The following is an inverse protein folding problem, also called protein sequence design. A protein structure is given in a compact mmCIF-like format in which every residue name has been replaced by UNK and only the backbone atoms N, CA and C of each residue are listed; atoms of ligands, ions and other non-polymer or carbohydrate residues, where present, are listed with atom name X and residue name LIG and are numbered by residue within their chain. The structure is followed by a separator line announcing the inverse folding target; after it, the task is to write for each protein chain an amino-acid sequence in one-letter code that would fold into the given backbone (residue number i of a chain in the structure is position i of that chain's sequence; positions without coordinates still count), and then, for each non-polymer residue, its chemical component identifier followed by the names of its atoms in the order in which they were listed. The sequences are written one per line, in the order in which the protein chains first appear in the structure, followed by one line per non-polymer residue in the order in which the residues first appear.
data_IF_336464918927
#
_entry.id   IF_336464918927
#
_cell.length_a   1.000
_cell.length_b   1.000
_cell.length_c   1.000
_cell.angle_alpha   90.00
_cell.angle_beta   90.00
_cell.angle_gamma   90.00
#
_symmetry.space_group_name_H-M   'P 1'
#
loop_
_entity.id
_entity.type
_entity.pdbx_description
1 polymer ?
#
# COMPACT_ATOMS: atom_id res chain seq x y z
N UNK A 1 7.56 -6.22 -0.01
CA UNK A 1 8.46 -7.04 -0.05
C UNK A 1 8.72 -8.12 -0.79
N UNK A 2 8.01 -8.74 -1.16
CA UNK A 2 8.34 -9.99 -1.82
C UNK A 2 8.75 -9.49 -3.51
N UNK A 3 7.82 -8.08 -3.88
CA UNK A 3 8.34 -7.68 -5.06
C UNK A 3 9.72 -7.56 -5.26
N UNK A 4 10.17 -6.63 -3.52
CA UNK A 4 11.77 -6.05 -4.25
C UNK A 4 12.43 -7.20 -3.66
N UNK A 5 12.44 -8.34 -3.43
CA UNK A 5 12.88 -9.32 -3.21
C UNK A 5 13.27 -10.18 -4.59
N UNK A 6 11.74 -10.49 -5.35
CA UNK A 6 12.11 -11.39 -6.36
C UNK A 6 12.11 -10.73 -7.43
N UNK A 7 11.22 -9.21 -7.73
CA UNK A 7 11.30 -8.50 -8.68
C UNK A 7 12.01 -7.72 -9.17
N UNK A 8 12.80 -6.62 -8.02
CA UNK A 8 13.97 -5.99 -7.95
C UNK A 8 15.52 -6.56 -7.35
N UNK A 9 15.86 -7.76 -7.54
CA UNK A 9 17.12 -8.39 -7.23
C UNK A 9 17.42 -7.66 -5.72
N UNK A 10 16.61 -7.23 -4.47
CA UNK A 10 16.92 -7.14 -3.31
C UNK A 10 16.81 -8.00 -2.44
N UNK A 11 17.81 -9.40 -2.51
CA UNK A 11 17.86 -9.98 -1.24
C UNK A 11 17.80 -9.85 -0.43
N UNK A 12 17.59 -10.05 0.54
CA UNK A 12 17.23 -10.38 1.91
C UNK A 12 16.11 -8.80 2.51
N UNK A 13 15.57 -8.40 1.24
CA UNK A 13 14.66 -6.71 1.61
C UNK A 13 13.16 -7.48 2.65
N UNK A 14 13.23 -6.67 3.85
CA UNK A 14 12.45 -6.81 4.72
C UNK A 14 11.77 -5.61 5.12
N UNK A 15 10.85 -6.01 6.16
CA UNK A 15 9.93 -4.66 7.28
C UNK A 15 11.22 -4.90 8.37
N UNK A 16 11.23 -3.40 9.27
CA UNK A 16 12.39 -3.52 10.02
C UNK A 16 11.01 -3.89 11.44
N UNK A 17 10.42 -4.31 11.22
CA UNK A 17 9.01 -5.00 11.86
C UNK A 17 9.91 -6.54 12.66
N UNK A 18 10.15 -6.93 11.46
CA UNK A 18 10.78 -8.15 11.55
C UNK A 18 12.16 -8.49 11.58
N UNK A 19 13.14 -7.65 10.95
CA UNK A 19 14.05 -7.52 10.71
C UNK A 19 14.86 -5.84 11.52
N UNK A 20 15.28 -5.99 12.47
CA UNK A 20 15.67 -4.19 12.60
C UNK A 20 16.73 -4.02 11.78
N UNK A 21 17.50 -5.29 11.12
CA UNK A 21 19.52 -5.15 10.72
C UNK A 21 19.03 -5.83 9.14
N UNK A 22 17.92 -5.49 8.50
CA UNK A 22 17.76 -5.66 7.27
C UNK A 22 18.62 -4.47 5.85
N UNK A 23 19.34 -5.62 5.72
CA UNK A 23 20.24 -4.13 4.50
C UNK A 23 19.23 -3.32 3.40
N UNK A 24 18.27 -4.41 3.32
CA UNK A 24 17.13 -3.39 2.54
C UNK A 24 15.82 -3.19 3.39
N UNK A 25 15.47 -2.30 4.18
CA UNK A 25 14.53 -1.89 5.15
C UNK A 25 13.08 -1.39 4.30
N UNK A 26 12.62 -1.34 3.22
CA UNK A 26 11.57 -1.58 2.49
C UNK A 26 10.55 -1.10 2.50
N UNK A 27 9.78 -1.68 4.08
CA UNK A 27 9.16 -1.26 4.86
C UNK A 27 9.92 -1.28 6.26
N UNK A 28 9.21 0.24 6.82
CA UNK A 28 10.17 1.09 7.96
C UNK A 28 9.47 1.76 8.88
N UNK A 29 9.70 2.44 9.60
CA UNK A 29 9.12 3.39 10.29
C UNK A 29 9.46 5.07 10.22
N UNK A 30 8.17 5.39 9.91
CA UNK A 30 8.74 7.23 9.64
C UNK A 30 9.87 8.12 10.87
N UNK A 31 10.50 8.43 10.05
CA UNK A 31 11.54 9.38 10.53
C UNK A 31 10.75 10.05 12.11
N UNK A 32 9.50 10.52 11.70
CA UNK A 32 8.92 11.51 12.98
C UNK A 32 8.64 10.42 14.14
N UNK A 33 9.00 9.08 13.59
CA UNK A 33 8.18 8.20 14.87
C UNK A 33 9.65 7.53 15.42
N UNK A 34 10.52 7.14 14.59
CA UNK A 34 11.70 6.96 15.25
C UNK A 34 12.27 7.52 16.63
N UNK A 35 11.76 8.99 16.47
CA UNK A 35 12.26 9.72 17.75
C UNK A 35 11.64 8.99 19.11
N UNK A 36 10.42 8.67 19.15
CA UNK A 36 9.16 8.53 19.90
C UNK A 36 9.25 7.22 21.07
N UNK A 37 9.93 7.27 22.55
CA UNK A 37 10.22 6.48 23.12
C UNK A 37 8.82 5.38 23.48
N UNK A 38 7.58 6.33 23.59
CA UNK A 38 6.23 5.54 23.77
C UNK A 38 6.00 4.67 22.41
N UNK A 39 5.42 3.41 22.46
CA UNK A 39 5.32 2.83 21.12
C UNK A 39 3.74 2.97 20.65
N UNK A 40 2.59 3.29 21.94
CA UNK A 40 1.22 3.52 21.87
C UNK A 40 0.81 4.34 20.98
N UNK A 41 1.10 5.70 20.99
CA UNK A 41 0.95 7.25 20.29
C UNK A 41 1.59 7.29 18.86
N UNK A 42 2.25 6.13 17.88
CA UNK A 42 2.70 6.15 16.94
C UNK A 42 1.97 5.76 15.64
N UNK A 43 0.41 4.82 16.09
CA UNK A 43 0.53 4.24 15.27
C UNK A 43 -0.62 5.16 14.43
N UNK A 44 -1.11 5.13 13.07
CA UNK A 44 -1.95 5.54 12.04
C UNK A 44 -3.00 5.23 12.42
N UNK A 45 -3.56 5.45 13.15
CA UNK A 45 -5.00 5.20 13.12
C UNK A 45 -6.32 5.95 13.18
N UNK A 46 -6.90 5.48 12.24
CA UNK A 46 -8.60 6.47 12.00
C UNK A 46 -8.25 6.34 10.51
N UNK A 47 -9.07 7.67 10.49
CA UNK A 47 -9.47 7.92 8.75
C UNK A 47 -8.40 8.94 8.09
N UNK A 48 -7.67 8.50 6.72
CA UNK A 48 -6.86 9.15 6.64
C UNK A 48 -6.87 8.82 4.62
N UNK A 49 -6.70 10.37 4.37
CA UNK A 49 -7.14 10.45 3.38
C UNK A 49 -5.98 10.05 2.00
N UNK A 50 -6.33 9.36 0.99
CA UNK A 50 -5.38 8.70 -0.70
C UNK A 50 -5.75 9.63 -1.30
N UNK A 51 -5.03 10.55 -2.47
CA UNK A 51 -5.05 10.84 -3.76
C UNK A 51 -4.60 9.44 -4.67
N UNK A 52 -5.39 9.15 -5.29
CA UNK A 52 -5.31 8.32 -6.30
C UNK A 52 -4.82 8.64 -7.41
N UNK A 53 -3.93 7.88 -8.45
CA UNK A 53 -2.98 8.27 -9.45
C UNK A 53 -4.48 7.54 -10.42
N UNK A 54 -4.60 8.64 -11.56
CA UNK A 54 -5.97 8.08 -12.47
C UNK A 54 -4.94 7.31 -13.31
N UNK A 55 -5.84 6.45 -14.42
CA UNK A 55 -5.02 5.52 -15.27
C UNK A 55 -4.99 3.91 -14.69
N UNK A 56 -5.04 4.06 -13.56
CA UNK A 56 -4.30 2.86 -12.31
C UNK A 56 -6.13 2.16 -12.34
N UNK A 57 -5.72 0.85 -11.60
CA UNK A 57 -6.38 -0.09 -11.57
C UNK A 57 -7.19 0.37 -9.97
N UNK A 58 -6.88 0.87 -9.74
CA UNK A 58 -7.17 1.92 -8.02
C UNK A 58 -8.53 2.35 -7.96
N UNK A 59 -7.91 3.61 -9.36
CA UNK A 59 -8.24 4.66 -9.54
C UNK A 59 -10.30 4.24 -10.45
N UNK A 60 -9.70 3.43 -10.92
CA UNK A 60 -11.03 1.97 -12.17
C UNK A 60 -11.83 1.94 -10.42
N UNK A 61 -11.51 1.51 -9.73
CA UNK A 61 -12.32 0.85 -8.31
C UNK A 61 -12.99 1.91 -7.85
N UNK A 62 -12.65 2.47 -7.66
CA UNK A 62 -12.75 3.41 -7.31
C UNK A 62 -13.60 5.08 -7.33
N UNK A 63 -13.08 4.89 -8.33
CA UNK A 63 -13.64 6.09 -9.61
C UNK A 63 -13.98 7.64 -8.91
N UNK A 64 -12.39 7.71 -8.14
CA UNK A 64 -12.36 9.08 -7.50
C UNK A 64 -10.90 9.73 -7.13
N UNK A 65 -10.64 10.19 -7.45
CA UNK A 65 -9.01 11.43 -7.40
C UNK A 65 -8.79 11.21 -6.04
N UNK A 66 -9.43 11.16 -4.67
CA UNK A 66 -9.23 11.40 -3.66
C UNK A 66 -10.09 10.37 -2.81
N UNK A 67 -9.89 9.61 -1.74
CA UNK A 67 -10.70 8.79 -0.99
C UNK A 67 -10.00 9.23 0.32
N UNK A 68 -10.88 8.50 1.84
CA UNK A 68 -10.25 8.39 2.87
C UNK A 68 -10.54 7.30 3.22
N UNK A 69 -9.22 6.34 3.53
CA UNK A 69 -9.93 5.24 4.19
C UNK A 69 -9.03 4.92 5.67
N UNK A 70 -9.96 3.81 6.64
CA UNK A 70 -9.14 4.11 7.97
C UNK A 70 -7.93 2.98 7.78
N UNK A 71 -7.25 3.17 8.87
CA UNK A 71 -5.73 2.74 9.07
C UNK A 71 -5.57 2.01 10.36
N UNK A 72 -4.30 1.48 10.47
CA UNK A 72 -4.05 0.93 11.79
C UNK A 72 -3.01 0.28 11.75
N UNK A 73 -1.74 0.79 11.39
CA UNK A 73 -0.56 0.39 11.14
C UNK A 73 0.57 1.65 12.20
N UNK A 74 2.26 1.08 11.78
CA UNK A 74 2.85 2.10 12.37
C UNK A 74 4.09 1.71 11.18
N UNK A 75 4.07 0.94 9.98
CA UNK A 75 5.64 0.45 9.61
C UNK A 75 5.01 1.36 8.13
N UNK A 76 5.48 1.66 7.22
CA UNK A 76 4.99 2.21 6.23
C UNK A 76 5.92 1.97 4.69
N UNK A 77 5.58 2.12 3.31
CA UNK A 77 6.84 2.11 2.28
C UNK A 77 7.88 2.86 2.97
N UNK A 78 9.20 2.08 2.43
CA UNK A 78 10.25 3.48 2.70
C UNK A 78 10.61 3.87 1.49
N UNK A 79 10.20 5.52 1.10
CA UNK A 79 10.44 6.44 0.76
C UNK A 79 11.75 6.23 -0.65
N UNK A 80 12.95 6.06 0.38
CA UNK A 80 14.04 5.76 -0.58
C UNK A 80 14.49 4.80 -1.09
N UNK A 81 13.40 3.83 -1.39
CA UNK A 81 13.18 2.26 -2.35
C UNK A 81 12.31 3.04 -3.46
N UNK A 82 10.99 3.84 -3.41
CA UNK A 82 10.27 3.87 -4.34
C UNK A 82 10.54 4.50 -5.73
N UNK A 83 11.90 5.08 -6.05
CA UNK A 83 12.29 4.99 -7.52
C UNK A 83 12.99 3.75 -7.72
N UNK A 84 13.37 2.68 -7.14
CA UNK A 84 13.81 1.48 -7.79
C UNK A 84 12.32 0.39 -8.30
N UNK A 85 11.76 0.60 -7.29
CA UNK A 85 10.19 -0.32 -6.91
C UNK A 85 9.41 0.08 -8.65
N UNK A 86 9.36 1.59 -8.23
CA UNK A 86 8.71 1.91 -9.72
C UNK A 86 9.55 1.37 -10.84
N UNK A 87 10.82 1.88 -11.21
CA UNK A 87 11.39 1.41 -12.17
C UNK A 87 11.38 -0.31 -12.82
N UNK A 88 11.19 -1.21 -11.98
CA UNK A 88 10.59 -2.11 -11.89
C UNK A 88 8.96 -2.76 -12.19
N UNK A 89 8.62 -1.65 -12.27
CA UNK A 89 7.05 -1.88 -12.55
C UNK A 89 5.93 -2.00 -11.40
N UNK A 90 6.49 -1.51 -10.17
CA UNK A 90 5.36 -0.85 -9.37
C UNK A 90 5.14 0.13 -9.16
N UNK A 91 3.82 0.32 -9.52
CA UNK A 91 3.21 1.48 -9.42
C UNK A 91 2.76 1.77 -8.15
N UNK A 92 2.57 3.20 -7.58
CA UNK A 92 2.03 3.61 -6.30
C UNK A 92 1.00 4.38 -6.96
N UNK A 93 -0.31 3.58 -6.80
CA UNK A 93 -1.43 3.69 -7.52
C UNK A 93 -2.01 4.99 -6.12
N UNK A 94 -1.75 5.01 -4.91
CA UNK A 94 -2.46 5.54 -3.90
C UNK A 94 -1.21 6.11 -3.31
N UNK A 95 -1.33 7.75 -2.66
CA UNK A 95 -0.50 8.39 -1.69
C UNK A 95 -1.29 9.14 -1.11
N UNK A 96 -0.93 9.35 0.35
CA UNK A 96 -1.08 10.62 1.39
C UNK A 96 -0.19 11.92 1.10
N UNK A 97 -0.93 12.90 0.60
CA UNK A 97 0.36 13.94 -0.30
C UNK A 97 0.95 14.55 1.25
N UNK A 98 -0.13 14.83 2.33
CA UNK A 98 0.51 15.53 3.44
C UNK A 98 1.51 14.61 3.98
N UNK A 99 1.46 13.65 4.19
CA UNK A 99 2.31 12.59 4.89
C UNK A 99 3.43 12.00 3.52
N UNK A 100 3.43 12.45 2.55
CA UNK A 100 4.54 11.99 1.66
C UNK A 100 4.09 9.84 1.02
N UNK A 101 3.39 9.48 2.29
CA UNK A 101 3.37 7.86 2.57
C UNK A 101 2.55 7.53 1.25
N UNK A 102 2.76 6.36 0.49
CA UNK A 102 2.60 5.54 0.26
C UNK A 102 1.46 5.05 0.88
N UNK A 103 0.31 4.83 0.03
CA UNK A 103 -1.13 4.41 0.60
C UNK A 103 -1.93 3.13 0.17
N UNK A 104 -1.58 3.06 -1.68
CA UNK A 104 -1.79 2.24 -2.71
C UNK A 104 -0.57 1.58 -3.91
N UNK A 105 -0.52 0.23 -4.06
CA UNK A 105 0.29 -0.09 -4.83
C UNK A 105 -0.26 -1.15 -5.97
N UNK A 106 0.29 -0.95 -7.46
CA UNK A 106 -0.56 -2.07 -7.81
C UNK A 106 0.53 -2.67 -8.99
N UNK A 107 0.47 -3.85 -10.13
CA UNK A 107 1.63 -4.23 -10.76
C UNK A 107 0.59 -3.73 -12.26
N UNK A 108 1.18 -3.64 -12.86
CA UNK A 108 0.47 -2.76 -14.46
C UNK A 108 -0.34 -4.47 -14.89
N UNK A 109 0.74 -5.03 -15.13
CA UNK A 109 0.17 -6.07 -16.58
C UNK A 109 -0.19 -7.24 -15.46
N UNK A 110 -0.19 -7.21 -14.16
CA UNK A 110 -1.23 -8.42 -13.41
C UNK A 110 -2.57 -8.12 -13.77
N UNK A 111 -3.92 -9.19 -14.10
CA UNK A 111 -4.98 -9.22 -13.69
C UNK A 111 -5.92 -8.63 -12.93
N UNK A 112 -5.69 -8.63 -11.35
CA UNK A 112 -5.48 -7.78 -10.89
C UNK A 112 -4.76 -7.80 -9.10
N UNK A 113 -3.45 -7.19 -9.23
CA UNK A 113 -2.59 -6.55 -7.97
C UNK A 113 -2.79 -5.54 -7.33
N UNK A 114 -3.82 -5.41 -6.70
CA UNK A 114 -3.62 -4.03 -5.67
C UNK A 114 -3.90 -4.14 -4.57
N UNK A 115 -2.87 -3.60 -3.58
CA UNK A 115 -2.71 -3.75 -2.46
C UNK A 115 -3.06 -2.43 -1.84
N UNK A 116 -3.32 -2.09 -0.49
CA UNK A 116 -3.99 -1.12 0.29
C UNK A 116 -2.63 -1.21 1.47
N UNK A 117 -2.23 0.04 1.99
CA UNK A 117 -1.98 -0.16 3.66
C UNK A 117 -3.16 -0.01 4.51
N UNK A 118 -4.17 0.42 4.15
CA UNK A 118 -5.44 0.72 5.07
C UNK A 118 -6.06 -0.78 4.81
N UNK A 119 -7.12 -0.40 5.58
CA UNK A 119 -8.33 -1.87 5.80
C UNK A 119 -9.46 -1.86 5.36
N UNK A 120 -9.92 -1.94 4.13
CA UNK A 120 -10.98 -2.39 3.51
C UNK A 120 -11.88 -2.57 3.82
N UNK A 121 -11.91 -3.70 4.99
CA UNK A 121 -12.88 -4.38 5.06
C UNK A 121 -13.47 -3.68 6.60
N UNK A 122 -12.93 -2.36 7.11
CA UNK A 122 -13.47 -1.50 8.22
C UNK A 122 -14.39 -0.76 7.20
N UNK A 123 -14.59 -0.71 5.92
CA UNK A 123 -15.74 -0.22 5.43
C UNK A 123 -16.53 -0.37 4.55
N UNK A 124 -16.04 -1.74 4.28
CA UNK A 124 -17.26 -3.17 3.91
C UNK A 124 -18.59 -3.18 4.31
N UNK A 125 -19.18 -3.31 3.67
CA UNK A 125 -21.10 -3.80 4.61
C UNK A 125 -21.71 -4.76 3.31
N UNK A 126 -22.51 -5.59 3.74
CA UNK A 126 -23.03 -6.66 2.78
C UNK A 126 -24.08 -6.38 2.40
N UNK A 127 -24.24 -4.92 1.90
CA UNK A 127 -25.28 -4.81 0.66
C UNK A 127 -24.21 -3.38 -0.06
N UNK A 128 -23.23 -3.15 0.22
CA UNK A 128 -21.76 -2.16 -0.32
C UNK A 128 -21.01 -2.67 0.06
N UNK A 129 -20.42 -3.48 -0.91
CA UNK A 129 -18.70 -3.98 -1.23
C UNK A 129 -17.88 -3.22 -1.25
N UNK A 130 -16.98 -3.22 -0.84
CA UNK A 130 -15.71 -2.18 -0.88
C UNK A 130 -15.27 -2.63 -2.15
N UNK A 131 -15.06 -1.21 -3.19
CA UNK A 131 -14.64 -1.28 -4.50
C UNK A 131 -13.42 -2.12 -4.58
N UNK A 132 -12.06 -2.27 -3.63
CA UNK A 132 -11.51 -2.88 -4.04
C UNK A 132 -11.51 -4.44 -3.99
N UNK A 133 -12.42 -4.92 -3.00
CA UNK A 133 -13.51 -6.63 -3.26
C UNK A 133 -13.91 -6.68 -3.95
N UNK A 134 -14.79 -5.98 -4.37
CA UNK A 134 -15.82 -6.10 -5.22
C UNK A 134 -15.07 -6.07 -6.74
N UNK A 135 -13.99 -4.92 -7.04
CA UNK A 135 -12.96 -5.33 -8.03
C UNK A 135 -12.42 -6.77 -8.49
N UNK A 136 -11.77 -7.58 -7.16
CA UNK A 136 -10.91 -8.43 -7.13
C UNK A 136 -11.67 -9.83 -7.56
N UNK A 137 -12.86 -9.92 -7.23
CA UNK A 137 -13.98 -10.91 -7.54
C UNK A 137 -14.45 -10.81 -9.01
N UNK A 138 -14.44 -9.43 -9.56
CA UNK A 138 -14.86 -9.10 -11.02
C UNK A 138 -13.60 -9.89 -11.74
N UNK A 139 -12.51 -9.32 -11.45
CA UNK A 139 -11.07 -9.85 -12.01
C UNK A 139 -11.06 -11.74 -11.43
N UNK A 140 -10.99 -11.60 -10.65
CA UNK A 140 -10.86 -13.61 -10.59
C UNK A 140 -11.94 -14.05 -11.25
N UNK A 141 -13.27 -13.95 -11.68
CA UNK A 141 -13.81 -14.31 -12.07
C UNK A 141 -13.88 -14.40 -14.06
N UNK A 142 -13.27 -13.34 -14.17
CA UNK A 142 -12.93 -12.98 -15.61
C UNK A 142 -11.83 -13.53 -16.06
N UNK A 143 -10.63 -14.06 -15.24
CA UNK A 143 -9.41 -14.54 -15.34
C UNK A 143 -9.69 -16.36 -15.21
N UNK A 144 -10.64 -17.09 -14.63
CA UNK A 144 -11.04 -18.47 -14.84
C UNK A 144 -11.07 -19.20 -15.89
N UNK A 145 -11.33 -18.25 -16.59
CA UNK A 145 -12.22 -18.74 -18.26
C UNK A 145 -10.98 -18.72 -19.10
#
# INVERSE_FOLDING_TARGET
IDFARNVCGLKNANSTEFNKNTKYPVIDLMESQRAIKIKGGTMRLGAYDCEIKPGTKTYAAYRKKKISERHRHRYEVNNRFRNRLEKYGLIFSGVNSDLGVVEAIEIKDHPWFVAGQFHPELKSRVNKAHPLFREFIRASKENIL
#
